data_IF_726549599986
#
_entry.id   IF_726549599986
#
_cell.length_a   1.000
_cell.length_b   1.000
_cell.length_c   1.000
_cell.angle_alpha   90.00
_cell.angle_beta   90.00
_cell.angle_gamma   90.00
#
_symmetry.space_group_name_H-M   'P 1'
#
loop_
_entity.id
_entity.type
_entity.pdbx_description
1 polymer ?
#
# COMPACT_ATOMS: atom_id res chain seq x y z
N UNK A 1 9.59 31.59 4.75
CA UNK A 1 10.17 29.96 4.81
C UNK A 1 10.35 29.03 3.65
N UNK A 2 11.54 28.95 3.74
CA UNK A 2 11.88 28.00 2.95
C UNK A 2 10.98 26.72 2.57
N UNK A 3 11.09 26.23 1.45
CA UNK A 3 10.42 24.91 1.63
C UNK A 3 11.74 23.99 1.17
N UNK A 4 11.66 23.16 2.35
CA UNK A 4 12.66 22.46 2.33
C UNK A 4 11.85 21.20 1.56
N UNK A 5 13.17 21.21 0.49
CA UNK A 5 12.99 20.55 -0.81
C UNK A 5 12.90 18.86 0.00
N UNK A 6 12.38 18.21 0.68
CA UNK A 6 12.28 16.73 0.98
C UNK A 6 12.04 16.21 -0.18
N UNK A 7 13.61 15.95 -0.74
CA UNK A 7 13.85 14.64 -1.41
C UNK A 7 13.68 13.47 -0.64
N UNK A 8 12.65 12.82 -1.79
CA UNK A 8 12.08 11.07 -1.33
C UNK A 8 13.43 10.20 -1.77
N UNK A 9 13.22 9.74 -0.74
CA UNK A 9 14.25 8.55 -1.15
C UNK A 9 12.93 7.25 -1.60
N UNK A 10 13.47 6.87 -2.37
CA UNK A 10 12.90 6.15 -3.33
C UNK A 10 12.95 4.41 -2.98
N UNK A 11 14.65 4.15 -2.77
CA UNK A 11 14.50 3.54 -2.12
C UNK A 11 13.94 2.60 -0.71
N UNK A 12 13.71 4.18 0.05
CA UNK A 12 12.94 3.75 1.16
C UNK A 12 11.30 3.03 1.00
N UNK A 13 10.93 4.09 0.24
CA UNK A 13 9.57 3.85 -0.36
C UNK A 13 8.77 2.40 -0.85
N UNK A 14 10.23 2.07 -1.82
CA UNK A 14 10.23 1.11 -2.45
C UNK A 14 10.07 -0.20 -1.57
N UNK A 15 10.85 -0.32 -0.37
CA UNK A 15 11.27 -1.16 0.54
C UNK A 15 9.94 -1.15 1.33
N UNK A 16 8.74 0.20 2.17
CA UNK A 16 7.82 -0.53 2.00
C UNK A 16 6.29 -0.79 1.37
N UNK A 17 6.57 -0.51 -0.24
CA UNK A 17 5.84 -1.24 -0.99
C UNK A 17 6.13 -2.58 -1.30
N UNK A 18 7.36 -3.22 -0.88
CA UNK A 18 7.44 -4.69 -0.89
C UNK A 18 8.22 -4.72 -2.40
N UNK A 19 9.05 -3.09 -3.20
CA UNK A 19 9.31 -3.56 -4.62
C UNK A 19 10.99 -3.62 -4.86
N UNK A 20 11.24 -4.67 -5.29
CA UNK A 20 12.61 -4.25 -5.51
C UNK A 20 12.62 -3.90 -7.24
N UNK A 21 14.28 -2.30 -7.08
CA UNK A 21 14.36 -1.85 -8.04
C UNK A 21 15.69 -2.13 -8.29
N UNK A 22 15.76 -2.16 -8.98
CA UNK A 22 17.67 -1.83 -9.48
C UNK A 22 18.01 -0.17 -9.75
N UNK A 23 19.25 -0.25 -9.82
CA UNK A 23 19.96 1.04 -8.92
C UNK A 23 19.31 2.02 -10.35
N UNK A 24 19.35 1.37 -11.77
CA UNK A 24 18.79 2.53 -12.92
C UNK A 24 17.13 2.67 -12.59
N UNK A 25 16.75 1.96 -12.28
CA UNK A 25 15.11 2.11 -11.91
C UNK A 25 14.74 3.42 -11.22
N UNK A 26 15.80 3.49 -9.43
CA UNK A 26 15.62 3.92 -8.88
C UNK A 26 16.14 5.58 -9.36
N UNK A 27 17.03 5.72 -9.69
CA UNK A 27 17.00 7.10 -10.68
C UNK A 27 16.22 7.55 -11.63
N UNK A 28 15.49 6.80 -12.36
CA UNK A 28 14.31 7.07 -13.58
C UNK A 28 13.30 7.46 -12.73
N UNK A 29 12.94 6.61 -11.35
CA UNK A 29 11.72 6.70 -10.62
C UNK A 29 11.60 8.20 -9.65
N UNK A 30 13.06 8.54 -9.33
CA UNK A 30 13.02 9.71 -8.43
C UNK A 30 13.03 10.96 -9.42
N UNK A 31 13.46 10.90 -10.40
CA UNK A 31 12.87 12.08 -11.43
C UNK A 31 11.40 12.29 -11.31
N UNK A 32 11.16 10.76 -11.93
CA UNK A 32 9.43 11.16 -12.56
C UNK A 32 8.53 11.55 -10.95
N UNK A 33 9.12 10.12 -9.53
CA UNK A 33 8.01 10.81 -8.71
C UNK A 33 8.19 12.65 -8.45
N UNK A 34 9.53 13.05 -8.43
CA UNK A 34 9.55 14.55 -8.10
C UNK A 34 8.76 15.63 -9.02
N UNK A 35 8.72 14.82 -10.19
CA UNK A 35 7.71 15.85 -11.51
C UNK A 35 6.16 15.60 -10.91
N UNK A 36 5.64 14.08 -10.44
CA UNK A 36 4.80 13.78 -9.87
C UNK A 36 4.09 14.87 -8.76
N UNK A 37 5.24 15.01 -7.72
CA UNK A 37 5.31 15.46 -6.41
C UNK A 37 4.74 16.93 -6.63
N UNK A 38 6.08 17.75 -7.56
CA UNK A 38 5.26 18.77 -7.84
C UNK A 38 4.75 19.57 -9.09
N UNK A 39 3.78 18.52 -9.16
CA UNK A 39 2.45 18.33 -9.82
C UNK A 39 1.28 18.79 -8.71
N UNK A 40 1.58 18.03 -7.57
CA UNK A 40 0.41 17.57 -6.54
C UNK A 40 0.60 18.48 -5.68
N UNK A 41 1.77 19.41 -5.36
CA UNK A 41 2.32 20.66 -4.65
C UNK A 41 0.52 21.87 -5.20
N UNK A 42 0.48 21.31 -6.64
CA UNK A 42 -0.45 22.81 -6.78
C UNK A 42 -1.78 23.20 -5.72
N UNK A 43 -2.16 21.74 -5.39
CA UNK A 43 -3.10 21.73 -4.22
C UNK A 43 -3.37 22.36 -3.08
N UNK A 44 -2.05 22.97 -2.99
CA UNK A 44 -1.22 23.61 -1.29
C UNK A 44 -2.19 25.10 -1.96
N UNK A 45 -2.17 25.45 -3.21
CA UNK A 45 -3.09 27.46 -3.51
C UNK A 45 -4.30 27.04 -3.34
N UNK A 46 -4.85 25.92 -2.72
CA UNK A 46 -6.60 25.97 -3.00
C UNK A 46 -6.91 25.78 -1.21
N UNK A 47 -7.56 26.72 -0.70
CA UNK A 47 -7.65 26.84 0.29
C UNK A 47 -8.99 26.16 0.81
N UNK A 48 -8.88 24.83 2.18
CA UNK A 48 -10.00 24.08 2.10
C UNK A 48 -10.32 24.32 3.34
N UNK A 49 -10.17 25.68 4.31
CA UNK A 49 -10.23 25.91 5.95
C UNK A 49 -11.83 25.57 5.91
N UNK A 50 -12.60 25.32 5.50
CA UNK A 50 -14.12 25.34 5.49
C UNK A 50 -14.53 23.89 5.10
N UNK A 51 -14.00 23.18 3.80
CA UNK A 51 -14.49 22.17 3.03
C UNK A 51 -14.21 20.54 4.58
N UNK A 52 -15.18 20.08 5.01
CA UNK A 52 -15.06 19.27 5.46
C UNK A 52 -14.55 17.94 4.57
N UNK A 53 -13.24 17.44 4.85
CA UNK A 53 -12.81 16.09 4.42
C UNK A 53 -14.00 14.76 3.86
N UNK A 54 -14.31 15.10 2.75
CA UNK A 54 -14.95 13.72 2.03
C UNK A 54 -14.76 12.44 2.01
N UNK A 55 -14.82 11.41 2.65
CA UNK A 55 -14.47 10.11 2.65
C UNK A 55 -16.22 9.59 2.71
N UNK A 56 -15.92 9.35 1.06
CA UNK A 56 -16.83 8.62 0.43
C UNK A 56 -16.58 6.96 1.18
N UNK A 57 -16.67 6.87 2.52
CA UNK A 57 -16.88 5.67 3.10
C UNK A 57 -18.82 6.23 3.58
N UNK A 58 -19.52 5.24 2.50
CA UNK A 58 -20.83 5.18 2.02
C UNK A 58 -21.38 4.92 3.75
N UNK A 59 -22.04 5.63 4.45
CA UNK A 59 -22.79 5.40 5.30
C UNK A 59 -23.47 3.88 6.06
N UNK A 60 -22.71 4.07 6.69
CA UNK A 60 -22.99 2.88 7.77
C UNK A 60 -21.90 3.04 9.38
N UNK A 61 -22.80 3.92 10.19
CA UNK A 61 -22.06 3.64 11.45
C UNK A 61 -22.66 1.97 12.10
N UNK A 62 -22.11 1.77 12.51
CA UNK A 62 -22.00 0.36 12.94
C UNK A 62 -22.17 -1.35 12.36
N UNK A 63 -21.64 -0.87 10.71
CA UNK A 63 -22.11 -2.23 10.38
C UNK A 63 -21.41 -3.24 10.87
N UNK A 64 -22.07 -3.89 11.85
CA UNK A 64 -21.57 -5.05 12.94
C UNK A 64 -22.18 -6.66 11.63
N UNK A 65 -21.49 -7.48 12.02
CA UNK A 65 -21.41 -8.85 11.37
C UNK A 65 -22.22 -9.69 12.43
N UNK A 66 -23.02 -10.10 12.67
CA UNK A 66 -23.35 -11.24 13.70
C UNK A 66 -22.22 -12.12 13.84
N UNK A 67 -22.19 -12.83 14.86
CA UNK A 67 -21.18 -13.58 16.03
C UNK A 67 -21.54 -15.02 15.66
N UNK A 68 -22.40 -15.50 14.12
CA UNK A 68 -22.34 -16.85 13.81
C UNK A 68 -21.86 -17.39 13.07
N UNK A 69 -21.11 -18.72 13.11
CA UNK A 69 -20.65 -19.37 12.37
C UNK A 69 -21.56 -19.26 10.89
N UNK A 70 -20.44 -19.02 10.09
CA UNK A 70 -20.24 -19.32 7.94
C UNK A 70 -19.65 -20.78 7.69
N UNK A 71 -20.28 -20.98 6.55
CA UNK A 71 -19.36 -22.00 5.57
C UNK A 71 -18.04 -21.49 5.29
N UNK A 72 -16.93 -21.89 5.61
CA UNK A 72 -16.03 -22.50 5.34
C UNK A 72 -15.29 -22.80 4.02
N UNK A 73 -14.49 -21.94 3.45
CA UNK A 73 -13.84 -22.88 1.90
C UNK A 73 -13.09 -23.83 2.32
N UNK A 74 -13.25 -25.01 1.26
CA UNK A 74 -12.42 -26.20 1.32
C UNK A 74 -11.30 -25.89 1.27
N UNK A 75 -10.49 -26.66 1.82
CA UNK A 75 -8.54 -26.66 1.89
C UNK A 75 -8.51 -26.70 0.66
N UNK A 76 -9.00 -27.47 -0.31
CA UNK A 76 -8.82 -27.49 -1.56
C UNK A 76 -9.23 -26.36 -2.78
N UNK A 77 -9.60 -25.94 -2.31
CA UNK A 77 -10.01 -24.47 -2.73
C UNK A 77 -9.40 -23.23 -2.36
N UNK A 78 -8.80 -23.55 -0.96
CA UNK A 78 -7.90 -22.53 -0.68
C UNK A 78 -6.29 -22.63 -1.53
N UNK A 79 -5.82 -23.86 -1.40
CA UNK A 79 -4.81 -24.46 -1.71
C UNK A 79 -4.36 -24.22 -3.21
N UNK A 80 -5.73 -24.18 -4.42
CA UNK A 80 -5.40 -24.26 -5.33
C UNK A 80 -4.55 -23.48 -6.32
N UNK A 81 -4.58 -21.73 -6.00
CA UNK A 81 -3.43 -20.55 -6.48
C UNK A 81 -2.33 -20.96 -5.23
N UNK A 82 -1.79 -21.92 -4.46
CA UNK A 82 -0.26 -21.62 -3.46
C UNK A 82 0.87 -21.87 -4.72
N UNK A 83 0.91 -20.65 -4.76
CA UNK A 83 2.30 -21.01 -5.19
C UNK A 83 3.30 -22.16 -5.40
N UNK A 84 3.36 -22.38 -3.67
CA UNK A 84 3.93 -23.79 -3.27
C UNK A 84 3.62 -24.08 -1.81
N UNK A 85 3.18 -25.39 -1.96
CA UNK A 85 2.46 -26.00 -0.69
C UNK A 85 3.12 -27.58 -0.42
N UNK A 86 3.03 -27.50 0.88
CA UNK A 86 3.23 -28.51 1.76
C UNK A 86 2.49 -29.35 3.17
N UNK A 87 2.24 -30.23 3.18
CA UNK A 87 1.49 -30.90 4.42
C UNK A 87 0.24 -30.10 4.54
N UNK A 88 -0.57 -29.76 3.82
CA UNK A 88 -1.24 -29.19 3.84
C UNK A 88 -1.19 -27.14 4.27
N UNK A 89 -0.43 -26.60 4.10
CA UNK A 89 0.24 -24.85 4.26
C UNK A 89 0.63 -24.83 3.18
N UNK A 90 0.89 -23.86 2.69
CA UNK A 90 1.34 -22.63 1.94
C UNK A 90 2.93 -22.45 2.53
N UNK A 91 3.61 -23.15 1.57
CA UNK A 91 5.38 -23.14 1.54
C UNK A 91 5.59 -22.00 1.67
N UNK A 92 6.75 -20.75 2.32
CA UNK A 92 7.35 -19.73 2.21
C UNK A 92 8.82 -20.02 2.64
N UNK A 93 9.99 -19.33 2.04
CA UNK A 93 11.21 -19.16 2.84
C UNK A 93 10.89 -18.88 4.39
N UNK A 94 11.97 -19.21 4.96
CA UNK A 94 11.89 -19.26 6.40
C UNK A 94 11.95 -18.08 6.23
N UNK A 95 11.28 -17.27 7.41
CA UNK A 95 11.55 -15.68 8.11
C UNK A 95 12.55 -15.67 9.17
N UNK A 96 13.95 -15.17 8.68
CA UNK A 96 15.04 -15.29 9.77
C UNK A 96 15.18 -14.08 10.14
N UNK A 97 15.58 -13.01 11.16
CA UNK A 97 15.17 -12.01 11.97
C UNK A 97 16.79 -11.21 10.86
N UNK A 98 16.83 -10.44 10.67
CA UNK A 98 17.39 -9.76 10.14
C UNK A 98 18.36 -8.82 11.62
#
# INVERSE_FOLDING_TARGET
MESEKHTMDVGYVAKLAAIELTDQEKELFHSQLDQVLSYVEQLNEVNLGEVEVRNESAASHDQLRSDDEGISLSHEVIMANAPSASSGCVRVPKIIDQ
#
